data_IF_905788513421
#
_entry.id   IF_905788513421
#
_cell.length_a   1.000
_cell.length_b   1.000
_cell.length_c   1.000
_cell.angle_alpha   90.00
_cell.angle_beta   90.00
_cell.angle_gamma   90.00
#
_symmetry.space_group_name_H-M   'P 1'
#
loop_
_entity.id
_entity.type
_entity.pdbx_description
1 polymer ?
#
# COMPACT_ATOMS: atom_id res chain seq x y z
N UNK A 1 9.15 12.06 18.03
CA UNK A 1 8.19 12.86 17.90
C UNK A 1 7.07 13.03 18.21
N UNK A 2 6.36 14.00 17.83
CA UNK A 2 4.80 14.13 18.78
C UNK A 2 4.24 13.30 17.57
N UNK A 3 2.85 12.71 18.29
CA UNK A 3 1.88 12.06 17.57
C UNK A 3 0.29 11.88 18.18
N UNK A 4 -0.47 11.89 17.22
CA UNK A 4 -2.03 11.75 17.65
C UNK A 4 -2.22 10.16 17.98
N UNK A 5 -3.00 9.57 18.78
CA UNK A 5 -2.58 8.31 19.03
C UNK A 5 -5.26 8.18 18.88
N UNK A 6 -5.13 7.83 17.53
CA UNK A 6 -6.45 7.50 17.87
C UNK A 6 -7.58 6.59 18.67
N UNK A 7 -8.12 7.02 19.71
CA UNK A 7 -9.08 6.18 20.95
C UNK A 7 -9.94 5.48 20.27
N UNK A 8 -9.16 4.37 21.49
CA UNK A 8 -9.90 3.02 20.65
C UNK A 8 -11.26 2.99 20.45
N UNK A 9 -12.41 3.82 21.22
CA UNK A 9 -13.55 3.86 21.10
C UNK A 9 -14.01 4.18 19.68
N UNK A 10 -13.05 4.79 18.50
CA UNK A 10 -13.55 4.96 17.52
C UNK A 10 -13.00 3.35 16.62
N UNK A 11 -13.07 2.66 17.27
CA UNK A 11 -12.72 1.23 16.67
C UNK A 11 -14.12 0.17 17.41
N UNK A 12 -14.53 0.30 17.94
CA UNK A 12 -15.73 -0.31 18.55
C UNK A 12 -16.73 -0.72 17.70
N UNK A 13 -17.42 -1.58 17.72
CA UNK A 13 -18.74 -2.04 16.90
C UNK A 13 -18.62 -2.27 14.92
N UNK A 14 -16.72 -1.79 14.74
CA UNK A 14 -16.59 -2.42 13.35
C UNK A 14 -17.55 -3.65 12.76
N UNK A 15 -17.57 -3.32 11.30
CA UNK A 15 -18.57 -4.24 10.21
C UNK A 15 -17.47 -4.92 10.10
N UNK A 16 -17.67 -6.77 10.45
CA UNK A 16 -16.73 -7.69 9.80
C UNK A 16 -15.13 -7.88 10.32
N UNK A 17 -15.20 -6.83 11.49
CA UNK A 17 -13.61 -6.80 11.89
C UNK A 17 -13.66 -7.00 13.15
N UNK A 18 -14.19 -8.04 13.85
CA UNK A 18 -13.80 -8.42 15.22
C UNK A 18 -12.45 -9.39 15.32
N UNK A 19 -11.57 -8.65 15.30
CA UNK A 19 -10.13 -9.27 15.56
C UNK A 19 -9.38 -8.18 16.96
N UNK A 20 -8.74 -8.97 17.59
CA UNK A 20 -8.32 -9.05 19.07
C UNK A 20 -6.56 -8.13 17.95
N UNK A 21 -6.81 -6.62 18.73
CA UNK A 21 -5.39 -5.77 18.41
C UNK A 21 -4.27 -6.47 18.91
N UNK A 22 -3.17 -6.45 18.28
CA UNK A 22 -1.73 -6.36 18.55
C UNK A 22 -0.86 -5.24 18.06
N UNK A 23 0.19 -5.07 18.77
CA UNK A 23 1.19 -3.87 18.89
C UNK A 23 2.16 -4.35 19.24
N UNK A 24 3.35 -3.70 18.50
CA UNK A 24 4.75 -3.55 18.48
C UNK A 24 5.09 -1.56 18.51
N UNK A 25 6.27 -1.81 19.16
CA UNK A 25 7.04 -0.83 19.30
C UNK A 25 8.06 -0.24 18.27
N UNK A 26 8.01 0.45 17.44
CA UNK A 26 8.81 0.73 16.60
C UNK A 26 9.48 2.54 16.68
N UNK A 27 10.61 2.61 16.24
CA UNK A 27 12.11 3.54 16.68
C UNK A 27 11.29 4.73 16.06
N UNK A 28 11.06 5.86 16.85
CA UNK A 28 10.37 7.05 16.01
C UNK A 28 11.61 7.68 15.10
N UNK A 29 12.97 7.06 14.86
CA UNK A 29 14.14 7.71 14.48
C UNK A 29 14.52 9.05 15.29
N UNK A 30 14.03 9.78 16.64
CA UNK A 30 14.65 10.90 16.86
C UNK A 30 14.58 10.20 18.86
N UNK A 31 15.06 9.06 18.89
CA UNK A 31 15.10 8.85 20.60
C UNK A 31 13.69 8.20 21.19
N UNK A 32 12.32 8.35 20.68
CA UNK A 32 11.25 7.85 21.09
C UNK A 32 10.92 6.58 20.76
N UNK A 33 9.71 6.50 20.66
CA UNK A 33 8.74 4.88 20.21
C UNK A 33 7.49 5.30 19.24
N UNK A 34 6.88 4.66 18.42
CA UNK A 34 5.57 4.86 18.06
C UNK A 34 4.38 3.19 18.00
N UNK A 35 4.16 3.34 18.67
CA UNK A 35 3.03 2.10 18.60
C UNK A 35 2.79 1.79 17.44
N UNK A 36 2.68 0.38 16.63
CA UNK A 36 2.16 -0.20 15.30
C UNK A 36 1.16 -0.99 15.42
N UNK A 37 0.18 -1.01 15.16
CA UNK A 37 -0.67 -1.92 15.16
C UNK A 37 -0.67 -3.34 14.30
N UNK A 38 -0.93 -4.44 14.35
CA UNK A 38 -1.30 -5.51 13.29
C UNK A 38 -2.20 -6.60 13.53
N UNK A 39 -3.11 -6.94 12.78
CA UNK A 39 -3.85 -8.30 12.57
C UNK A 39 -3.28 -9.55 12.89
N UNK A 40 -3.33 -10.87 13.53
CA UNK A 40 -2.23 -11.81 13.55
C UNK A 40 -3.34 -13.26 13.53
N UNK A 41 -4.10 -13.40 12.47
CA UNK A 41 -5.19 -14.62 12.85
C UNK A 41 -4.68 -15.52 12.28
N UNK A 42 -5.30 -16.90 12.52
CA UNK A 42 -5.19 -18.22 11.94
C UNK A 42 -4.34 -19.19 12.64
N UNK A 43 -4.05 -20.27 12.51
CA UNK A 43 -3.43 -21.32 12.82
C UNK A 43 -1.26 -20.18 13.58
N UNK A 44 -1.09 -20.67 14.33
CA UNK A 44 0.05 -19.89 14.98
C UNK A 44 1.44 -20.58 14.35
N UNK A 45 1.43 -21.99 13.52
CA UNK A 45 1.95 -22.71 13.12
C UNK A 45 1.74 -22.30 11.43
N UNK A 46 1.16 -22.01 10.79
CA UNK A 46 0.40 -21.64 9.76
C UNK A 46 1.45 -21.38 8.73
N UNK A 47 1.65 -21.48 7.63
CA UNK A 47 2.15 -21.08 6.27
C UNK A 47 1.95 -18.96 6.31
N UNK A 48 2.83 -18.15 6.69
CA UNK A 48 2.61 -16.31 7.17
C UNK A 48 2.82 -15.60 5.25
N UNK A 49 1.46 -15.20 5.82
CA UNK A 49 0.83 -14.43 4.60
C UNK A 49 0.93 -12.54 4.96
N UNK A 50 1.76 -12.22 4.83
CA UNK A 50 2.09 -10.79 5.02
C UNK A 50 1.27 -10.20 4.12
N UNK A 51 -0.09 -8.86 4.53
CA UNK A 51 -0.85 -8.19 3.72
C UNK A 51 -1.08 -7.01 4.26
N UNK A 52 -0.27 -6.11 2.98
CA UNK A 52 -0.03 -4.84 3.28
C UNK A 52 -0.91 -3.93 2.38
N UNK A 53 -1.36 -3.44 2.96
CA UNK A 53 -2.40 -1.90 2.59
C UNK A 53 -1.98 -1.02 2.14
N UNK A 54 -2.71 0.11 0.87
CA UNK A 54 -2.25 1.11 0.34
C UNK A 54 -2.93 2.62 1.33
N UNK A 55 -2.51 3.78 0.40
CA UNK A 55 -3.19 5.25 0.76
C UNK A 55 -4.30 5.06 0.09
N UNK A 56 -5.57 5.38 0.75
CA UNK A 56 -5.43 5.79 2.82
C UNK A 56 -6.12 4.94 3.10
N UNK A 57 -5.65 3.98 3.47
CA UNK A 57 -6.64 2.44 4.23
C UNK A 57 -6.06 1.97 5.12
N UNK A 58 -6.44 1.10 5.87
CA UNK A 58 -5.74 0.39 6.69
C UNK A 58 -5.96 -0.96 6.77
N UNK A 59 -6.19 -1.66 8.13
CA UNK A 59 -5.52 -3.48 7.75
C UNK A 59 -7.39 -3.74 7.68
N UNK A 60 -8.83 -3.39 7.61
CA UNK A 60 -10.02 -3.01 7.43
C UNK A 60 -9.77 -3.57 6.31
N UNK A 61 -9.26 -2.54 5.23
CA UNK A 61 -9.04 -3.70 3.70
C UNK A 61 -9.12 -4.55 3.81
N UNK A 62 -8.85 -5.75 4.62
CA UNK A 62 -8.35 -7.12 4.11
C UNK A 62 -9.40 -7.73 4.91
N UNK A 63 -10.31 -7.53 6.16
CA UNK A 63 -11.37 -7.83 6.92
C UNK A 63 -12.27 -9.39 6.08
N UNK A 64 -12.35 -9.10 5.16
CA UNK A 64 -13.10 -10.46 4.53
C UNK A 64 -11.78 -11.35 3.69
N UNK A 65 -10.15 -10.84 3.60
CA UNK A 65 -9.39 -11.81 2.84
C UNK A 65 -9.12 -12.54 4.28
N UNK A 66 -8.84 -12.16 5.45
CA UNK A 66 -8.71 -12.70 6.08
C UNK A 66 -8.98 -14.18 6.89
N UNK A 67 -10.35 -14.59 7.12
CA UNK A 67 -11.24 -15.21 7.04
C UNK A 67 -11.08 -16.50 6.16
N UNK A 68 -10.80 -15.88 5.05
CA UNK A 68 -10.70 -16.81 3.48
C UNK A 68 -9.44 -17.36 4.02
N UNK A 69 -8.49 -16.93 4.13
CA UNK A 69 -7.27 -17.41 4.60
C UNK A 69 -6.97 -18.07 5.08
N UNK A 70 -7.44 -17.59 6.58
CA UNK A 70 -7.10 -18.49 7.66
C UNK A 70 -7.88 -19.88 7.67
N UNK A 71 -9.07 -20.47 6.72
CA UNK A 71 -9.70 -21.26 6.66
C UNK A 71 -9.03 -21.56 5.78
N UNK A 72 -8.28 -21.56 5.09
CA UNK A 72 -7.22 -22.54 3.92
C UNK A 72 -6.26 -22.56 4.35
N UNK A 73 -5.56 -22.43 6.23
CA UNK A 73 -4.53 -22.22 7.22
C UNK A 73 -3.63 -21.66 6.96
N UNK A 74 -3.77 -20.55 6.55
CA UNK A 74 -2.71 -20.06 6.40
C UNK A 74 -2.81 -18.83 8.00
N UNK A 75 -1.42 -18.41 8.56
CA UNK A 75 -1.27 -17.14 9.15
C UNK A 75 -1.31 -15.70 8.64
N UNK A 76 -2.34 -15.16 8.97
CA UNK A 76 -2.15 -13.26 8.09
C UNK A 76 -1.47 -12.83 8.98
N UNK A 77 -0.57 -11.91 8.58
CA UNK A 77 -0.47 -10.46 9.82
C UNK A 77 -0.64 -9.29 8.74
N UNK A 78 -1.36 -8.51 9.01
CA UNK A 78 -1.57 -7.33 8.91
C UNK A 78 -1.64 -6.10 9.41
N UNK A 79 -0.36 -5.40 9.41
CA UNK A 79 -0.46 -4.15 9.82
C UNK A 79 -1.14 -3.03 9.25
N UNK A 80 -1.12 -2.23 10.43
CA UNK A 80 -1.67 -0.36 10.04
C UNK A 80 -0.24 0.13 9.80
N UNK A 81 0.20 0.78 8.74
CA UNK A 81 1.22 1.88 8.74
C UNK A 81 1.23 2.44 9.89
N UNK A 82 2.07 3.24 10.14
CA UNK A 82 2.34 4.42 11.23
C UNK A 82 1.44 5.30 10.59
N UNK A 83 0.57 6.03 11.23
CA UNK A 83 -0.35 7.28 10.10
C UNK A 83 -1.26 6.39 9.91
N UNK A 84 -1.70 5.27 10.40
CA UNK A 84 -3.00 5.10 9.33
C UNK A 84 -3.60 3.57 10.74
N UNK A 85 -4.72 3.31 10.41
CA UNK A 85 -5.52 2.19 11.17
C UNK A 85 -4.87 2.93 12.88
N UNK A 86 -5.25 1.78 13.60
CA UNK A 86 -4.95 1.99 14.95
C UNK A 86 -3.47 2.32 15.44
N UNK A 87 -2.63 2.36 14.34
CA UNK A 87 -0.68 2.89 15.09
C UNK A 87 -0.88 4.32 15.13
N UNK A 88 -0.24 4.41 15.74
CA UNK A 88 0.23 6.31 15.78
C UNK A 88 0.63 6.59 14.82
N UNK A 89 0.15 8.05 14.81
CA UNK A 89 -0.34 9.38 13.81
C UNK A 89 0.98 10.39 13.96
N UNK A 90 2.03 10.07 13.76
CA UNK A 90 2.69 11.47 13.72
C UNK A 90 2.05 12.72 13.04
N UNK A 91 2.55 14.23 14.16
CA UNK A 91 1.40 14.91 13.42
C UNK A 91 2.02 15.98 12.25
N UNK A 92 3.57 15.90 12.07
CA UNK A 92 3.98 16.56 11.15
C UNK A 92 4.15 15.81 9.93
N UNK A 93 4.15 16.22 8.77
CA UNK A 93 3.88 15.96 7.42
C UNK A 93 5.16 15.05 7.47
N UNK A 94 5.94 16.20 7.87
CA UNK A 94 7.64 15.65 7.77
C UNK A 94 8.23 14.53 7.98
N UNK A 95 7.69 14.06 9.29
CA UNK A 95 7.84 13.09 9.64
C UNK A 95 7.43 11.70 8.98
N UNK A 96 7.04 11.71 7.93
CA UNK A 96 6.53 10.85 6.97
C UNK A 96 7.56 10.69 5.95
N UNK A 97 8.67 10.05 5.78
CA UNK A 97 8.92 9.64 4.69
C UNK A 97 9.07 8.25 4.03
N UNK A 98 9.37 7.81 2.83
CA UNK A 98 9.09 6.75 2.27
C UNK A 98 10.18 5.56 2.79
N UNK A 99 11.20 5.80 3.38
CA UNK A 99 12.36 5.27 4.04
C UNK A 99 11.94 4.95 5.39
N UNK A 100 11.22 5.45 6.42
CA UNK A 100 10.89 5.82 7.69
C UNK A 100 10.16 4.56 7.33
N UNK A 101 9.04 4.56 6.85
CA UNK A 101 8.28 3.39 6.32
C UNK A 101 8.63 1.86 5.71
N UNK A 102 9.73 1.54 5.13
CA UNK A 102 10.39 0.59 5.00
C UNK A 102 10.99 0.00 6.66
N UNK A 103 11.33 1.23 7.22
CA UNK A 103 12.42 0.86 8.48
C UNK A 103 11.09 0.27 9.17
N UNK A 104 10.31 1.29 9.33
CA UNK A 104 8.84 0.67 10.78
C UNK A 104 8.34 -0.36 10.17
N UNK A 105 8.46 -1.25 8.90
CA UNK A 105 8.08 -2.46 8.69
C UNK A 105 8.80 -3.23 8.82
N UNK A 106 10.37 -3.73 8.28
CA UNK A 106 11.22 -4.22 8.85
C UNK A 106 11.74 -4.44 9.80
N UNK A 107 10.73 -3.76 10.76
CA UNK A 107 10.93 -3.42 12.77
C UNK A 107 10.05 -4.31 13.20
N UNK A 108 8.82 -4.43 12.40
CA UNK A 108 8.12 -5.39 12.35
C UNK A 108 7.98 -6.85 12.16
N UNK A 109 8.31 -7.33 11.04
CA UNK A 109 8.69 -8.24 10.74
C UNK A 109 9.99 -8.53 11.14
N UNK A 110 11.62 -7.88 11.99
CA UNK A 110 12.12 -8.23 13.14
C UNK A 110 11.58 -9.10 14.65
N UNK A 111 10.95 -7.85 14.94
CA UNK A 111 10.51 -8.11 16.16
C UNK A 111 9.18 -9.18 16.68
N UNK A 112 8.29 -10.14 15.21
CA UNK A 112 8.00 -10.83 15.35
C UNK A 112 8.68 -12.33 14.63
N UNK A 113 9.92 -11.93 14.38
CA UNK A 113 10.58 -12.99 13.67
C UNK A 113 10.04 -13.72 12.79
N UNK A 114 9.37 -12.88 11.81
CA UNK A 114 8.30 -13.45 10.66
C UNK A 114 9.72 -14.10 9.74
N UNK A 115 9.67 -15.19 8.89
CA UNK A 115 10.16 -15.98 8.09
C UNK A 115 9.29 -16.38 6.63
N UNK A 116 10.01 -16.69 5.70
CA UNK A 116 9.20 -17.59 5.03
C UNK A 116 8.04 -16.95 4.04
N UNK A 117 7.58 -15.36 4.41
CA UNK A 117 6.85 -14.66 4.21
C UNK A 117 6.10 -15.10 3.05
N UNK A 118 4.72 -15.38 2.51
CA UNK A 118 4.25 -14.76 1.38
C UNK A 118 3.99 -13.49 1.44
N UNK A 119 4.22 -12.00 1.11
CA UNK A 119 3.59 -10.99 0.24
C UNK A 119 2.59 -10.79 -0.24
N UNK A 120 1.31 -9.90 -0.06
CA UNK A 120 0.41 -9.96 -0.28
C UNK A 120 0.82 -8.12 -0.66
N UNK A 121 0.85 -7.58 -1.33
CA UNK A 121 0.83 -5.90 -1.28
C UNK A 121 -0.16 -5.39 -2.11
N UNK A 122 -0.23 -4.05 -2.03
CA UNK A 122 -1.23 -3.30 -3.07
C UNK A 122 -0.96 -2.12 -2.92
N UNK A 123 -1.25 -0.89 -3.63
CA UNK A 123 -0.55 0.09 -3.57
C UNK A 123 0.28 0.93 -3.09
N UNK A 124 0.66 1.32 -1.90
CA UNK A 124 1.80 1.88 -1.05
C UNK A 124 2.21 0.86 -0.14
N UNK A 125 1.21 -0.42 -0.16
CA UNK A 125 1.95 -1.50 0.80
C UNK A 125 2.82 -2.24 -0.39
N UNK A 126 2.74 -2.18 -1.75
CA UNK A 126 3.95 -2.23 -2.44
C UNK A 126 4.59 -1.50 -2.52
N UNK A 127 4.66 -0.12 -2.84
CA UNK A 127 5.94 0.58 -2.63
C UNK A 127 7.23 -0.40 -1.53
N UNK A 128 6.37 -0.10 -0.14
CA UNK A 128 6.69 -0.35 1.05
C UNK A 128 7.65 -1.54 0.61
N UNK A 129 6.65 -2.96 0.54
CA UNK A 129 7.09 -4.08 0.69
C UNK A 129 7.86 -4.51 -0.24
N UNK A 130 7.57 -4.03 -1.40
CA UNK A 130 8.31 -4.82 -2.12
C UNK A 130 10.18 -4.16 -2.16
N UNK A 131 10.55 -2.55 -1.69
CA UNK A 131 11.10 -2.10 -1.39
C UNK A 131 12.09 -3.09 -0.15
N UNK A 132 11.24 -3.53 0.70
CA UNK A 132 11.56 -4.34 1.67
C UNK A 132 12.12 -5.39 2.19
N UNK A 133 11.03 -6.25 0.71
CA UNK A 133 11.36 -7.48 0.40
C UNK A 133 12.74 -7.33 -0.08
N UNK A 134 13.47 -6.65 -0.89
CA UNK A 134 14.64 -6.60 -1.78
C UNK A 134 15.77 -6.23 -1.31
N UNK A 135 15.80 -5.58 0.51
CA UNK A 135 16.67 -5.61 1.27
C UNK A 135 16.60 -7.11 2.08
N UNK A 136 16.09 -7.25 2.36
CA UNK A 136 15.54 -9.05 3.18
C UNK A 136 14.85 -10.18 2.35
N UNK A 137 16.11 -10.55 1.09
CA UNK A 137 15.47 -11.53 0.44
C UNK A 137 14.88 -12.55 0.96
N UNK A 138 15.92 -13.48 2.31
CA UNK A 138 16.08 -14.24 3.04
C UNK A 138 14.55 -14.53 4.04
N UNK A 139 13.95 -13.70 4.19
CA UNK A 139 12.70 -13.46 4.66
C UNK A 139 11.49 -13.47 3.96
N UNK A 140 11.30 -13.53 2.76
CA UNK A 140 10.31 -13.98 1.95
C UNK A 140 10.44 -15.29 0.43
N UNK A 141 9.62 -15.55 0.98
CA UNK A 141 9.59 -17.34 -0.08
C UNK A 141 8.87 -16.80 -1.60
N UNK A 142 7.92 -15.76 -1.13
CA UNK A 142 6.92 -15.59 -2.50
C UNK A 142 6.69 -13.97 -2.39
N UNK A 143 5.61 -13.79 -3.82
CA UNK A 143 5.45 -11.93 -3.47
C UNK A 143 3.98 -12.34 -4.60
N UNK A 144 3.20 -11.82 -3.79
CA UNK A 144 1.75 -11.23 -4.99
C UNK A 144 1.81 -9.39 -4.80
N UNK A 145 1.96 -9.11 -6.06
CA UNK A 145 1.73 -7.64 -6.31
C UNK A 145 0.26 -7.51 -7.01
N UNK A 146 -0.32 -7.02 -6.25
CA UNK A 146 -1.77 -6.02 -6.52
C UNK A 146 -1.99 -5.05 -6.95
N UNK A 147 -2.35 -4.66 -8.16
CA UNK A 147 -2.81 -2.93 -7.98
C UNK A 147 -1.84 -2.38 -7.26
N UNK A 148 -0.29 -2.27 -7.69
CA UNK A 148 0.82 -1.99 -7.15
C UNK A 148 2.26 -1.45 -7.99
N UNK A 149 3.13 -0.53 -8.02
CA UNK A 149 4.00 -0.31 -9.10
C UNK A 149 5.34 -0.34 -8.00
N UNK A 150 6.61 0.30 -8.36
CA UNK A 150 7.92 0.34 -7.94
C UNK A 150 8.12 1.54 -8.74
N UNK A 151 7.87 3.23 -8.72
CA UNK A 151 8.47 3.74 -9.52
C UNK A 151 10.13 4.28 -9.19
N UNK A 152 11.05 4.48 -10.41
CA UNK A 152 12.17 4.85 -10.31
C UNK A 152 12.54 5.61 -11.34
N UNK A 153 11.60 6.40 -12.06
CA UNK A 153 11.94 7.17 -13.31
C UNK A 153 12.48 6.75 -14.57
N UNK A 154 12.34 5.01 -14.80
CA UNK A 154 13.23 4.49 -15.71
C UNK A 154 12.14 5.43 -17.52
N UNK A 155 13.20 5.92 -18.07
CA UNK A 155 13.13 6.48 -19.31
C UNK A 155 13.22 7.74 -19.16
N UNK A 156 13.73 8.16 -18.13
CA UNK A 156 14.27 9.95 -18.09
C UNK A 156 16.14 9.63 -17.92
N UNK A 157 16.42 10.15 -18.83
CA UNK A 157 17.53 10.72 -18.70
C UNK A 157 18.09 11.47 -17.93
N UNK A 158 19.55 11.04 -17.65
CA UNK A 158 20.08 12.07 -16.03
C UNK A 158 20.18 13.39 -16.46
N UNK A 159 20.73 13.82 -18.00
CA UNK A 159 20.81 15.18 -18.35
C UNK A 159 19.27 15.51 -18.18
N UNK A 160 18.41 14.87 -18.52
CA UNK A 160 16.91 15.71 -18.17
C UNK A 160 16.17 15.99 -16.85
N UNK A 161 16.55 14.95 -16.11
CA UNK A 161 15.85 14.90 -14.62
C UNK A 161 15.75 16.64 -14.23
N UNK A 162 16.70 17.50 -14.28
CA UNK A 162 16.29 17.96 -13.48
C UNK A 162 15.51 19.50 -13.99
N UNK A 163 15.16 19.06 -15.60
CA UNK A 163 14.37 20.21 -16.31
C UNK A 163 12.74 19.56 -16.56
N UNK A 164 12.83 17.98 -16.29
CA UNK A 164 11.46 17.50 -16.21
C UNK A 164 11.34 17.57 -14.44
N UNK A 165 11.85 17.22 -13.49
CA UNK A 165 11.53 17.70 -12.11
C UNK A 165 10.66 19.16 -12.01
N UNK A 166 11.34 19.86 -12.72
CA UNK A 166 11.36 21.65 -12.46
C UNK A 166 9.45 21.74 -13.37
N UNK A 167 9.51 21.46 -14.38
CA UNK A 167 8.53 21.36 -15.38
C UNK A 167 7.56 20.54 -14.33
N UNK A 168 7.54 19.16 -13.79
CA UNK A 168 6.42 18.55 -12.86
C UNK A 168 5.89 19.38 -11.52
N UNK A 169 7.08 20.02 -10.88
CA UNK A 169 6.65 20.92 -10.05
C UNK A 169 5.84 22.49 -10.47
N UNK A 170 6.47 22.73 -11.94
CA UNK A 170 5.43 23.66 -11.88
C UNK A 170 3.80 23.82 -12.45
N UNK A 171 3.91 22.45 -13.35
CA UNK A 171 2.57 22.04 -13.47
C UNK A 171 1.95 21.81 -12.01
N UNK A 172 2.36 21.02 -11.17
CA UNK A 172 1.92 21.10 -9.39
C UNK A 172 1.24 22.25 -8.90
N UNK A 173 2.03 23.27 -9.38
CA UNK A 173 1.80 24.81 -8.82
C UNK A 173 0.58 25.51 -9.62
N UNK A 174 0.07 25.02 -10.37
CA UNK A 174 -0.82 25.58 -11.20
C UNK A 174 -2.61 24.65 -11.24
N UNK A 175 -2.19 23.39 -10.35
CA UNK A 175 -3.60 22.75 -10.15
C UNK A 175 -4.39 23.52 -9.25
N UNK A 176 -5.79 23.29 -9.38
CA UNK A 176 -6.68 23.77 -8.38
C UNK A 176 -6.52 22.93 -7.28
N UNK A 177 -7.29 23.91 -5.95
CA UNK A 177 -7.66 22.35 -5.20
C UNK A 177 -8.96 22.14 -5.48
N UNK A 178 -9.08 20.82 -5.19
CA UNK A 178 -10.09 19.84 -5.21
C UNK A 178 -10.65 19.88 -3.78
N UNK A 179 -12.21 19.69 -3.70
CA UNK A 179 -12.96 19.55 -2.39
C UNK A 179 -13.21 18.34 -3.06
N UNK A 180 -13.88 17.61 -3.92
CA UNK A 180 -13.95 15.99 -4.10
C UNK A 180 -13.28 15.24 -4.57
N UNK A 181 -13.03 14.10 -4.91
CA UNK A 181 -12.74 12.92 -5.62
C UNK A 181 -13.30 12.82 -7.41
N UNK A 182 -13.98 12.99 -7.27
CA UNK A 182 -14.53 13.13 -8.85
C UNK A 182 -14.17 14.50 -9.19
N UNK A 183 -13.78 15.41 -9.28
CA UNK A 183 -13.45 16.90 -9.85
C UNK A 183 -12.03 16.48 -9.79
N UNK A 184 -11.15 15.84 -8.47
CA UNK A 184 -9.70 15.38 -8.97
C UNK A 184 -9.56 14.50 -9.80
N UNK A 185 -10.53 13.52 -10.35
CA UNK A 185 -10.18 12.48 -11.40
C UNK A 185 -10.75 13.32 -12.67
N UNK A 186 -11.31 13.83 -12.64
CA UNK A 186 -11.67 14.88 -13.92
C UNK A 186 -9.99 15.71 -13.82
N UNK A 187 -9.34 16.21 -13.29
CA UNK A 187 -8.33 16.74 -13.96
C UNK A 187 -7.39 15.74 -13.92
N UNK A 188 -7.03 14.52 -13.48
CA UNK A 188 -6.29 13.53 -13.98
C UNK A 188 -6.82 13.01 -14.88
N UNK A 189 -7.44 12.87 -15.47
CA UNK A 189 -8.20 12.08 -17.07
C UNK A 189 -7.61 12.99 -18.12
N UNK A 190 -7.95 14.61 -17.70
CA UNK A 190 -7.85 15.46 -18.95
C UNK A 190 -6.66 16.13 -19.08
N UNK A 191 -5.52 15.40 -18.28
CA UNK A 191 -4.04 15.75 -18.33
C UNK A 191 -3.00 14.26 -19.10
N UNK A 192 -3.20 15.31 -20.35
CA UNK A 192 -2.72 14.05 -21.25
C UNK A 192 -1.24 14.54 -21.26
N UNK A 193 -0.16 14.91 -20.21
CA UNK A 193 0.84 15.27 -20.06
C UNK A 193 1.58 14.29 -19.20
N UNK A 194 0.88 12.86 -19.34
CA UNK A 194 1.43 11.95 -18.05
C UNK A 194 1.89 12.53 -16.71
N UNK A 195 1.06 13.72 -16.15
CA UNK A 195 1.11 14.31 -15.19
C UNK A 195 -0.21 14.26 -13.98
N UNK A 196 -0.88 13.46 -14.23
CA UNK A 196 -2.18 13.01 -14.40
C UNK A 196 -2.41 12.46 -12.86
N UNK A 197 -1.08 11.81 -12.14
CA UNK A 197 -1.52 11.98 -10.40
C UNK A 197 -0.83 12.88 -9.75
N UNK A 198 -0.12 13.99 -10.29
CA UNK A 198 0.13 15.27 -9.37
C UNK A 198 -1.91 15.71 -8.66
N UNK A 199 -2.71 15.77 -9.66
CA UNK A 199 -3.64 15.87 -9.26
C UNK A 199 -4.51 14.81 -7.65
N UNK A 200 -3.88 13.80 -7.86
CA UNK A 200 -4.27 12.73 -6.19
C UNK A 200 -3.52 13.44 -5.23
N UNK A 201 -1.78 14.07 -5.89
CA UNK A 201 -1.31 14.44 -4.94
C UNK A 201 -1.58 15.86 -4.49
N UNK A 202 -2.37 16.47 -5.38
CA UNK A 202 -2.64 17.97 -4.76
C UNK A 202 -4.01 17.85 -4.14
N UNK A 203 -4.80 16.95 -4.51
CA UNK A 203 -5.80 16.56 -3.67
C UNK A 203 -5.82 16.40 -2.38
N UNK A 204 -5.20 15.58 -2.35
CA UNK A 204 -4.61 14.69 -1.01
C UNK A 204 -3.82 15.43 0.17
N UNK A 205 -3.16 16.33 -0.58
CA UNK A 205 -2.44 17.53 0.24
C UNK A 205 -3.01 18.98 0.49
N UNK A 206 -4.22 19.43 -0.22
CA UNK A 206 -4.70 20.59 0.14
C UNK A 206 -6.52 20.52 0.16
N UNK A 207 -6.90 19.34 0.12
CA UNK A 207 -8.23 19.33 0.03
C UNK A 207 -8.76 19.88 1.48
N UNK A 208 -9.35 20.33 1.65
CA UNK A 208 -10.33 21.61 3.03
C UNK A 208 -10.68 20.25 3.95
N UNK A 209 -11.53 19.23 2.80
CA UNK A 209 -11.80 17.79 3.67
C UNK A 209 -11.21 16.58 3.04
N UNK A 210 -10.48 16.01 3.48
CA UNK A 210 -9.66 14.42 2.66
C UNK A 210 -11.10 13.67 4.14
N UNK A 211 -11.87 12.71 3.58
CA UNK A 211 -12.47 11.46 3.95
C UNK A 211 -11.92 10.41 3.10
N UNK A 212 -11.43 9.34 4.13
CA UNK A 212 -10.70 8.01 3.48
C UNK A 212 -12.26 7.44 2.46
N UNK A 213 -13.17 7.21 3.27
CA UNK A 213 -14.87 6.57 2.94
C UNK A 213 -14.93 7.13 1.40
N UNK A 214 -14.83 8.56 1.54
CA UNK A 214 -15.30 9.34 -0.34
C UNK A 214 -14.07 8.96 -1.16
N UNK A 215 -13.18 8.28 -0.46
CA UNK A 215 -11.82 7.81 -1.45
C UNK A 215 -11.98 6.71 -2.30
N UNK A 216 -12.39 5.48 -0.91
CA UNK A 216 -12.88 4.25 -1.32
C UNK A 216 -13.89 4.23 -1.99
N UNK A 217 -15.17 4.38 -1.64
CA UNK A 217 -16.21 4.61 -2.33
C UNK A 217 -16.34 4.86 -4.17
N UNK A 218 -15.49 6.37 -4.19
CA UNK A 218 -15.35 6.54 -5.36
C UNK A 218 -14.59 5.94 -6.48
N UNK A 219 -13.58 5.25 -5.73
CA UNK A 219 -12.43 3.88 -6.52
C UNK A 219 -13.02 2.39 -6.70
N UNK A 220 -14.38 2.32 -5.67
CA UNK A 220 -15.14 1.05 -5.67
C UNK A 220 -16.45 1.43 -6.75
N UNK A 221 -16.69 2.19 -7.39
CA UNK A 221 -18.06 2.34 -7.91
C UNK A 221 -19.03 2.82 -7.65
N UNK A 222 -18.83 3.92 -6.33
CA UNK A 222 -20.59 3.85 -5.62
C UNK A 222 -20.74 2.68 -4.87
N UNK A 223 -19.83 1.95 -4.50
CA UNK A 223 -21.10 0.22 -4.13
C UNK A 223 -20.47 0.15 -2.75
N UNK A 224 -19.73 1.08 -1.81
CA UNK A 224 -19.34 1.14 -0.17
C UNK A 224 -20.62 1.34 0.31
N UNK A 225 -20.75 0.92 1.50
CA UNK A 225 -22.23 0.73 2.26
C UNK A 225 -21.47 1.92 3.26
N UNK A 226 -22.86 2.35 4.07
CA UNK A 226 -22.45 3.48 5.25
C UNK A 226 -21.54 3.34 5.99
N UNK A 227 -22.04 1.68 6.51
CA UNK A 227 -21.13 1.42 7.90
C UNK A 227 -19.82 1.10 7.33
N UNK A 228 -18.93 0.47 6.39
CA UNK A 228 -17.95 -0.30 5.85
C UNK A 228 -17.41 1.53 5.63
N UNK A 229 -18.12 2.49 5.52
CA UNK A 229 -17.72 4.09 4.99
C UNK A 229 -16.99 4.42 6.44
N UNK A 230 -17.71 4.45 7.45
CA UNK A 230 -17.76 4.80 8.61
C UNK A 230 -16.65 3.95 9.34
N UNK A 231 -16.26 3.13 8.91
CA UNK A 231 -14.98 2.12 9.97
C UNK A 231 -13.57 2.39 8.45
N UNK A 232 -13.81 2.71 7.24
CA UNK A 232 -12.70 3.24 7.16
C UNK A 232 -12.50 4.95 7.68
N UNK A 233 -13.22 5.44 8.01
CA UNK A 233 -13.07 7.39 8.13
C UNK A 233 -12.45 6.55 10.39
N UNK A 234 -12.91 5.79 10.75
CA UNK A 234 -12.67 5.49 12.38
C UNK A 234 -11.19 5.95 12.85
N UNK A 235 -10.02 5.38 11.91
CA UNK A 235 -8.86 6.25 12.39
C UNK A 235 -8.71 7.77 12.40
N UNK A 236 -9.17 8.23 12.01
CA UNK A 236 -9.03 9.74 11.54
C UNK A 236 -10.58 10.69 11.70
N UNK A 237 -10.37 10.58 12.89
CA UNK A 237 -11.54 11.90 13.92
C UNK A 237 -11.19 13.41 13.61
N UNK A 238 -10.41 13.54 13.41
CA UNK A 238 -9.55 14.71 13.46
C UNK A 238 -8.53 15.17 12.16
N UNK A 239 -8.21 16.47 11.76
CA UNK A 239 -7.05 16.84 11.05
C UNK A 239 -5.98 16.47 11.48
N UNK A 240 -5.72 16.21 13.15
CA UNK A 240 -4.82 16.15 13.24
C UNK A 240 -4.23 15.13 13.02
N UNK A 241 -4.81 13.70 12.93
CA UNK A 241 -5.28 12.27 12.48
C UNK A 241 -4.21 12.10 11.30
N UNK A 242 -4.78 13.22 10.14
CA UNK A 242 -4.38 13.26 8.54
C UNK A 242 -3.57 13.12 8.01
N UNK A 243 -2.50 13.48 8.72
CA UNK A 243 -0.91 13.66 8.71
C UNK A 243 -0.16 13.11 7.47
N UNK A 244 -0.46 11.72 8.20
CA UNK A 244 -0.01 10.85 7.18
C UNK A 244 -0.48 10.33 5.87
N UNK A 245 -1.92 10.42 5.98
CA UNK A 245 -2.61 10.44 4.40
C UNK A 245 -2.81 10.96 3.71
N UNK A 246 -2.72 12.65 4.19
CA UNK A 246 -2.02 13.99 3.07
C UNK A 246 -1.04 13.47 2.59
N UNK A 247 0.48 12.70 3.14
CA UNK A 247 1.34 12.89 2.90
C UNK A 247 2.08 11.91 1.86
N UNK A 248 1.15 10.86 2.34
CA UNK A 248 1.79 9.61 1.30
C UNK A 248 1.43 10.04 -0.36
N UNK A 249 0.44 10.33 -0.95
CA UNK A 249 1.05 10.54 -2.05
C UNK A 249 2.01 11.51 -2.90
N UNK A 250 2.31 12.72 -2.08
CA UNK A 250 3.50 13.00 -2.19
C UNK A 250 4.76 12.63 -2.21
N UNK A 251 5.20 11.40 -1.15
CA UNK A 251 6.09 10.47 -1.03
C UNK A 251 6.51 9.33 -2.52
N UNK A 252 5.26 9.28 -3.16
CA UNK A 252 5.59 8.42 -4.51
C UNK A 252 6.50 8.85 -5.28
N UNK A 253 7.72 8.30 -5.85
CA UNK A 253 8.66 8.87 -6.53
C UNK A 253 8.36 8.83 -8.11
N UNK A 254 7.42 9.77 -8.23
CA UNK A 254 7.20 9.99 -10.06
C UNK A 254 7.98 10.86 -10.14
N UNK A 255 8.20 12.42 -9.46
CA UNK A 255 9.00 13.14 -9.85
C UNK A 255 10.65 12.65 -10.07
N UNK A 256 11.20 12.96 -10.93
CA UNK A 256 12.26 11.88 -11.19
C UNK A 256 14.09 12.14 -10.22
N UNK A 257 13.44 13.40 -9.38
CA UNK A 257 14.87 13.71 -7.97
C UNK A 257 14.10 13.14 -7.04
N UNK A 258 12.85 12.91 -6.86
CA UNK A 258 13.15 12.50 -5.98
C UNK A 258 13.50 11.49 -4.93
N UNK A 259 13.86 12.10 -3.83
CA UNK A 259 15.33 11.02 -2.73
C UNK A 259 15.01 10.07 -3.00
N UNK A 260 14.14 9.02 -2.84
CA UNK A 260 13.68 7.61 -2.88
C UNK A 260 14.13 6.93 -3.84
N UNK A 261 14.34 7.61 -5.56
CA UNK A 261 14.57 6.94 -6.95
C UNK A 261 15.80 5.99 -6.79
N UNK A 262 16.52 6.48 -6.15
CA UNK A 262 18.04 5.52 -6.29
C UNK A 262 17.89 4.27 -5.55
N UNK A 263 16.88 3.97 -4.53
CA UNK A 263 17.02 3.05 -3.46
C UNK A 263 15.69 2.40 -4.09
N UNK A 264 14.90 2.72 -4.78
CA UNK A 264 14.21 2.27 -6.67
C UNK A 264 14.80 1.53 -7.22
N UNK A 265 15.91 2.45 -7.81
CA UNK A 265 16.27 1.61 -8.86
C UNK A 265 17.32 0.10 -8.40
N UNK A 266 18.28 0.51 -6.59
CA UNK A 266 18.48 -0.77 -6.33
C UNK A 266 18.01 -1.86 -5.93
N UNK A 267 16.54 -1.67 -5.61
CA UNK A 267 15.37 -2.42 -5.58
C UNK A 267 14.80 -3.39 -6.59
N UNK A 268 15.30 -2.46 -7.98
CA UNK A 268 15.03 -3.27 -9.64
C UNK A 268 15.83 -3.98 -9.63
N UNK A 269 17.30 -3.41 -9.31
CA UNK A 269 18.04 -4.91 -9.73
C UNK A 269 17.94 -5.92 -8.99
N UNK A 270 17.98 -6.06 -8.04
CA UNK A 270 17.17 -7.26 -6.67
C UNK A 270 16.03 -8.39 -7.78
N UNK A 271 15.08 -7.21 -8.08
CA UNK A 271 14.02 -7.48 -8.83
C UNK A 271 13.91 -8.67 -10.01
N UNK A 272 15.45 -8.05 -10.67
CA UNK A 272 15.60 -8.13 -11.77
C UNK A 272 16.32 -10.00 -12.03
N UNK A 273 16.99 -10.03 -10.64
CA UNK A 273 17.23 -11.31 -10.36
C UNK A 273 16.44 -12.06 -9.39
N UNK A 274 15.37 -11.93 -9.28
CA UNK A 274 14.23 -12.63 -8.15
C UNK A 274 13.83 -14.04 -8.59
N UNK A 275 14.43 -15.10 -8.56
CA UNK A 275 13.71 -16.07 -9.00
C UNK A 275 13.08 -16.85 -8.07
N UNK A 276 12.59 -16.30 -6.71
CA UNK A 276 11.46 -16.54 -5.83
C UNK A 276 9.96 -16.58 -6.98
N UNK A 277 9.07 -17.38 -6.49
CA UNK A 277 8.03 -16.83 -7.27
C UNK A 277 7.18 -15.57 -7.10
N UNK A 278 6.80 -14.49 -8.36
CA UNK A 278 5.99 -13.45 -8.05
C UNK A 278 4.83 -14.04 -9.10
N UNK A 279 3.93 -13.80 -8.26
CA UNK A 279 2.93 -13.71 -8.74
C UNK A 279 2.37 -12.12 -9.13
N UNK A 280 1.19 -11.78 -10.39
CA UNK A 280 0.78 -10.25 -10.39
C UNK A 280 -0.85 -10.66 -10.44
N UNK A 281 -1.12 -10.33 -9.77
CA UNK A 281 -3.08 -9.95 -9.40
C UNK A 281 -3.59 -8.96 -9.32
N UNK A 282 -3.97 -7.95 -10.79
CA UNK A 282 -4.25 -6.86 -11.14
C UNK A 282 -5.92 -6.88 -11.61
N UNK A 283 -6.67 -5.84 -11.15
CA UNK A 283 -8.03 -5.44 -11.36
C UNK A 283 -7.78 -4.77 -13.21
N UNK A 284 -8.81 -4.91 -13.57
CA UNK A 284 -8.89 -4.30 -15.74
C UNK A 284 -9.22 -3.00 -14.85
N UNK A 285 -9.97 -2.52 -13.99
CA UNK A 285 -10.46 -1.15 -13.99
C UNK A 285 -9.82 -0.38 -12.92
N UNK A 286 -8.53 -0.61 -12.47
CA UNK A 286 -7.86 0.41 -11.58
C UNK A 286 -6.93 1.41 -12.73
N UNK A 287 -7.35 2.71 -12.58
CA UNK A 287 -6.54 3.56 -13.76
C UNK A 287 -5.00 4.28 -13.04
N UNK A 288 -5.20 4.21 -11.68
CA UNK A 288 -4.07 4.22 -10.93
C UNK A 288 -2.66 3.66 -11.04
N UNK A 289 -2.66 2.18 -11.44
CA UNK A 289 -1.51 1.22 -11.63
C UNK A 289 -1.52 0.60 -12.80
N UNK A 290 -2.64 0.97 -13.50
CA UNK A 290 -2.87 0.54 -14.99
C UNK A 290 -1.63 0.27 -15.89
N UNK A 291 -1.24 -0.90 -16.50
CA UNK A 291 -0.20 -1.54 -16.56
C UNK A 291 1.13 -2.04 -16.35
N UNK A 292 1.16 -1.28 -14.97
CA UNK A 292 2.19 -1.67 -14.03
C UNK A 292 2.35 -3.22 -13.81
N UNK A 293 1.55 -4.11 -14.16
CA UNK A 293 2.37 -5.67 -13.82
C UNK A 293 2.45 -5.75 -15.07
N UNK A 294 3.33 -5.46 -16.04
CA UNK A 294 3.84 -5.96 -17.21
C UNK A 294 5.28 -5.72 -17.23
N UNK A 295 5.53 -4.87 -16.34
CA UNK A 295 7.48 -4.87 -16.28
C UNK A 295 7.81 -5.77 -14.61
N UNK A 296 6.77 -6.12 -13.90
CA UNK A 296 6.76 -7.27 -13.06
C UNK A 296 7.11 -8.57 -14.17
N UNK A 297 6.13 -8.65 -14.68
CA UNK A 297 5.93 -10.23 -15.70
C UNK A 297 7.29 -10.32 -16.93
N UNK A 298 7.47 -8.77 -17.04
CA UNK A 298 8.65 -8.92 -18.58
C UNK A 298 10.23 -9.21 -17.48
N UNK A 299 10.58 -8.22 -16.51
CA UNK A 299 11.20 -7.95 -15.35
C UNK A 299 11.92 -8.70 -14.54
N UNK A 300 10.68 -9.32 -14.19
CA UNK A 300 11.34 -10.49 -12.41
C UNK A 300 10.81 -12.05 -12.78
N UNK A 301 12.27 -12.59 -13.10
CA UNK A 301 12.78 -13.72 -13.60
C UNK A 301 11.39 -15.00 -12.78
N UNK A 302 11.23 -14.69 -11.42
CA UNK A 302 10.17 -15.63 -10.56
C UNK A 302 8.72 -15.23 -10.91
N UNK A 303 8.68 -14.51 -11.97
CA UNK A 303 7.52 -14.18 -12.62
C UNK A 303 6.95 -14.96 -13.61
N UNK A 304 8.02 -15.33 -14.41
CA UNK A 304 7.92 -16.66 -15.37
C UNK A 304 7.36 -17.92 -14.70
N UNK A 305 6.33 -18.23 -15.78
CA UNK A 305 5.41 -19.77 -15.50
C UNK A 305 4.65 -19.52 -14.28
N UNK A 306 4.14 -18.19 -13.81
CA UNK A 306 3.02 -18.16 -13.23
C UNK A 306 1.76 -17.75 -13.88
N UNK A 307 0.87 -18.41 -13.06
CA UNK A 307 -0.62 -18.34 -13.22
C UNK A 307 -1.19 -16.66 -13.13
N UNK A 308 -0.59 -15.38 -13.33
CA UNK A 308 -1.08 -14.35 -13.27
C UNK A 308 -2.32 -14.20 -13.72
N UNK A 309 -2.76 -13.43 -12.54
CA UNK A 309 -4.64 -13.00 -12.94
C UNK A 309 -4.66 -11.79 -12.54
N UNK A 310 -5.95 -11.44 -13.64
CA UNK A 310 -6.47 -10.42 -13.76
C UNK A 310 -7.98 -10.41 -13.23
N UNK A 311 -8.09 -9.86 -12.08
CA UNK A 311 -9.50 -9.22 -11.34
C UNK A 311 -10.53 -8.79 -12.37
N UNK A 312 -11.51 -9.18 -12.55
CA UNK A 312 -12.46 -8.54 -13.78
C UNK A 312 -13.45 -7.54 -13.09
N UNK A 313 -14.07 -6.27 -13.22
CA UNK A 313 -15.08 -5.66 -12.94
C UNK A 313 -14.80 -5.18 -11.32
N UNK A 314 -13.57 -4.99 -11.38
CA UNK A 314 -12.85 -4.36 -9.91
C UNK A 314 -12.18 -2.84 -10.24
N UNK A 315 -11.92 -2.06 -9.54
CA UNK A 315 -11.27 -1.01 -9.43
C UNK A 315 -9.51 -0.74 -8.44
N UNK A 316 -9.46 0.31 -7.83
CA UNK A 316 -8.35 0.16 -7.25
C UNK A 316 -8.11 -0.71 -6.07
N UNK A 317 -9.22 -0.81 -4.99
CA UNK A 317 -9.22 -1.45 -4.08
C UNK A 317 -9.90 -2.76 -4.27
N UNK A 318 -9.11 -4.14 -5.15
CA UNK A 318 -9.77 -5.04 -4.98
C UNK A 318 -10.07 -5.88 -3.64
N UNK A 319 -9.41 -5.54 -2.87
CA UNK A 319 -9.65 -6.32 -1.60
C UNK A 319 -11.30 -6.32 -1.19
N UNK A 320 -11.37 -5.13 -1.16
CA UNK A 320 -12.66 -4.27 -0.61
C UNK A 320 -13.73 -5.01 -1.86
N UNK A 321 -14.15 -5.04 -3.21
CA UNK A 321 -14.45 -5.47 -4.22
C UNK A 321 -14.60 -6.79 -4.68
N UNK A 322 -13.65 -7.50 -4.74
CA UNK A 322 -13.23 -8.93 -4.84
C UNK A 322 -11.93 -9.39 -3.69
N UNK A 323 -13.05 -9.71 -2.54
CA UNK A 323 -11.96 -10.38 -1.55
C UNK A 323 -12.04 -12.55 -1.97
N UNK A 324 -12.79 -12.33 -2.11
CA UNK A 324 -12.85 -13.67 -2.61
C UNK A 324 -12.18 -14.63 -3.83
N UNK A 325 -12.16 -13.36 -5.09
CA UNK A 325 -11.37 -14.20 -6.05
C UNK A 325 -10.00 -13.57 -5.66
N UNK A 326 -9.46 -12.43 -5.07
CA UNK A 326 -8.04 -12.65 -4.83
C UNK A 326 -7.86 -13.53 -3.76
N UNK A 327 -8.18 -14.05 -2.79
CA UNK A 327 -7.70 -14.78 -2.17
C UNK A 327 -7.70 -16.11 -2.57
N UNK A 328 -8.58 -16.41 -3.44
CA UNK A 328 -8.23 -17.67 -4.55
C UNK A 328 -6.75 -17.77 -5.19
N UNK A 329 -6.91 -16.28 -5.60
CA UNK A 329 -5.41 -16.20 -6.56
C UNK A 329 -4.42 -16.50 -5.66
N UNK A 330 -4.25 -16.23 -4.35
CA UNK A 330 -3.40 -16.01 -3.91
C UNK A 330 -3.24 -17.58 -3.01
N UNK A 331 -3.98 -17.96 -2.48
CA UNK A 331 -4.31 -19.67 -2.38
C UNK A 331 -3.52 -20.23 -3.05
N UNK A 332 -4.18 -20.59 -4.54
CA UNK A 332 -3.60 -21.17 -5.63
C UNK A 332 -2.25 -21.24 -5.90
N UNK A 333 -1.60 -19.47 -6.32
CA UNK A 333 -0.26 -19.20 -6.26
C UNK A 333 0.49 -20.01 -4.71
N UNK A 334 0.12 -19.93 -3.49
CA UNK A 334 0.91 -20.62 -2.44
C UNK A 334 0.77 -22.14 -2.80
N UNK A 335 -0.11 -22.87 -3.39
CA UNK A 335 -0.39 -24.69 -3.39
C UNK A 335 0.57 -24.69 -4.78
N UNK A 336 0.93 -23.84 -6.01
CA UNK A 336 1.50 -24.42 -6.60
C UNK A 336 2.92 -23.98 -6.73
N UNK A 337 3.19 -23.51 -5.63
CA UNK A 337 4.23 -22.91 -5.04
C UNK A 337 4.93 -22.98 -3.39
N UNK A 338 4.78 -24.33 -3.31
CA UNK A 338 5.34 -24.73 -1.62
C UNK A 338 6.40 -24.58 -1.17
N UNK A 339 6.99 -24.47 -0.41
CA UNK A 339 7.86 -24.26 0.76
C UNK A 339 8.53 -25.20 0.26
N UNK A 340 10.25 -25.40 0.09
CA UNK A 340 11.13 -26.72 0.46
C UNK A 340 10.76 -27.28 1.13
N UNK A 341 10.75 -28.54 1.48
CA UNK A 341 10.62 -29.79 2.33
C UNK A 341 11.82 -29.44 3.27
#
# INVERSE_FOLDING_TARGET
MNYFRTPDSCFEDLPDYAFEPNYVFVSDLEGGELRMHYLDEGPPDGEIILCLHGQPTWSFLYRHMVPILNAAGYRVIAPDFIGFGRSDKPLQRSDYTYANHVSWLASLVDQLGLRNITLVCQDWGGLIGLRYATQATDRFARIVAANTGLPDAKGVEDGDVKSVSERMRAHYQTLPVYEEPQAMAMGMMADSGGMGFLHWVKFCADAPVLRVSDVVRFSSGGQLDDDDAKAYDAPFPSNESMAGARQFPSLVPIIPDNPAIPANREAWKVLEDWVKPFLTAFSDSDPVTAGAHVRFQESVPGAKNQHHTTIEGVGHFLQEQAPTALSAAVIGFIKNNPLPA
#
